data_IF_332138302272
#
_entry.id   IF_332138302272
#
_cell.length_a   1.000
_cell.length_b   1.000
_cell.length_c   1.000
_cell.angle_alpha   90.00
_cell.angle_beta   90.00
_cell.angle_gamma   90.00
#
_symmetry.space_group_name_H-M   'P 1'
#
loop_
_entity.id
_entity.type
_entity.pdbx_description
1 polymer ?
#
# COMPACT_ATOMS: atom_id res chain seq x y z
N UNK A 1 -2.52 -4.33 -22.66
CA UNK A 1 -3.00 -4.63 -20.61
C UNK A 1 -2.26 -5.48 -19.93
N UNK A 2 -1.34 -4.93 -19.71
CA UNK A 2 -0.10 -5.51 -18.53
C UNK A 2 -0.96 -5.45 -17.08
N UNK A 3 -0.44 -6.43 -16.10
CA UNK A 3 -0.53 -6.14 -14.97
C UNK A 3 0.94 -5.82 -14.53
N UNK A 4 0.66 -4.68 -13.35
CA UNK A 4 1.64 -4.24 -12.23
C UNK A 4 1.19 -5.07 -11.19
N UNK A 5 2.24 -5.55 -10.42
CA UNK A 5 1.96 -6.56 -9.31
C UNK A 5 2.62 -5.14 -8.23
N UNK A 6 2.04 -4.95 -7.22
CA UNK A 6 2.92 -3.91 -6.37
C UNK A 6 2.58 -5.14 -4.50
N UNK A 7 3.75 -5.18 -4.50
CA UNK A 7 3.88 -6.01 -3.04
C UNK A 7 4.13 -5.32 -2.13
N UNK A 8 3.47 -4.25 -0.93
CA UNK A 8 3.82 -4.00 0.11
C UNK A 8 3.92 -4.85 1.46
N UNK A 9 5.17 -4.36 1.90
CA UNK A 9 5.91 -5.40 2.83
C UNK A 9 6.07 -4.24 4.30
N UNK A 10 5.41 -4.61 5.51
CA UNK A 10 5.29 -3.80 6.34
C UNK A 10 6.00 -4.53 7.70
N UNK A 11 6.95 -3.93 8.72
CA UNK A 11 7.04 -4.13 9.92
C UNK A 11 5.64 -3.58 10.97
N UNK A 12 5.22 -5.06 10.85
CA UNK A 12 3.95 -4.60 11.58
C UNK A 12 4.26 -4.82 12.98
N UNK A 13 5.08 -5.44 13.77
CA UNK A 13 5.35 -5.01 14.95
C UNK A 13 5.74 -4.07 15.75
N UNK A 14 6.92 -3.80 14.80
CA UNK A 14 7.40 -2.48 15.13
C UNK A 14 5.89 -0.71 15.30
N UNK A 15 5.54 -0.81 14.40
CA UNK A 15 4.48 -0.65 13.96
C UNK A 15 3.28 -0.39 15.47
N UNK A 16 2.62 -1.87 15.58
CA UNK A 16 2.19 -1.81 16.96
C UNK A 16 2.81 -1.48 18.54
N UNK A 17 4.05 -1.82 18.39
CA UNK A 17 4.71 -1.32 19.21
C UNK A 17 4.99 0.29 19.78
N UNK A 18 5.19 0.57 18.51
CA UNK A 18 5.32 2.15 18.81
C UNK A 18 4.09 2.81 18.83
N UNK A 19 3.07 2.49 18.77
CA UNK A 19 1.48 3.00 18.81
C UNK A 19 0.42 2.29 19.19
N UNK A 20 1.10 1.83 20.36
CA UNK A 20 0.01 1.25 21.16
C UNK A 20 -1.72 1.46 21.30
N UNK A 21 -1.57 3.03 21.10
CA UNK A 21 -2.85 3.49 21.78
C UNK A 21 -4.16 3.46 20.24
N UNK A 22 -3.59 3.03 19.57
CA UNK A 22 -4.23 3.31 18.16
C UNK A 22 -4.80 2.39 17.83
N UNK A 23 -5.42 1.54 18.77
CA UNK A 23 -6.60 0.36 18.52
C UNK A 23 -8.01 0.16 18.35
N UNK A 24 -8.19 1.26 17.35
CA UNK A 24 -9.50 1.15 16.83
C UNK A 24 -9.63 2.04 15.44
N UNK A 25 -10.88 2.27 15.15
CA UNK A 25 -11.14 3.27 13.82
C UNK A 25 -11.30 4.90 14.69
N UNK A 26 -11.51 5.09 15.67
CA UNK A 26 -11.56 6.48 16.25
C UNK A 26 -10.14 6.91 16.62
N UNK A 27 -9.10 5.92 17.25
CA UNK A 27 -8.09 6.49 17.84
C UNK A 27 -7.03 5.96 16.61
N UNK A 28 -7.55 6.05 15.40
CA UNK A 28 -6.20 5.38 14.09
C UNK A 28 -5.60 6.48 14.00
N UNK A 29 -4.17 6.03 13.93
CA UNK A 29 -3.23 6.91 14.02
C UNK A 29 -3.01 7.59 12.16
N UNK A 30 -2.57 8.31 11.56
CA UNK A 30 -2.20 9.33 10.70
C UNK A 30 -0.49 9.08 10.51
N UNK A 31 0.13 8.12 9.32
CA UNK A 31 0.92 7.56 9.71
C UNK A 31 2.04 8.92 8.72
N UNK A 32 2.37 10.04 8.56
CA UNK A 32 3.41 10.50 7.72
C UNK A 32 4.17 10.14 6.70
N UNK A 33 5.12 10.09 5.14
CA UNK A 33 6.09 9.53 4.85
C UNK A 33 7.34 9.34 6.15
N UNK A 34 7.84 10.27 6.87
CA UNK A 34 8.78 10.40 7.99
C UNK A 34 8.18 9.45 8.99
N UNK A 35 7.04 8.94 9.07
CA UNK A 35 6.31 7.77 10.53
C UNK A 35 6.35 6.36 10.05
N UNK A 36 6.59 6.40 8.73
CA UNK A 36 6.18 5.03 8.06
C UNK A 36 7.39 4.60 7.06
N UNK A 37 8.35 5.35 6.16
CA UNK A 37 8.83 5.26 5.80
C UNK A 37 10.09 3.94 6.28
N UNK A 38 10.57 4.02 7.75
CA UNK A 38 11.16 2.93 8.27
C UNK A 38 10.03 1.38 8.49
N UNK A 39 9.19 1.76 8.17
CA UNK A 39 8.27 0.29 8.45
C UNK A 39 7.41 -0.41 7.15
N UNK A 40 7.65 0.39 6.06
CA UNK A 40 6.90 0.20 4.96
C UNK A 40 7.60 -0.54 3.82
N UNK A 41 7.95 -1.41 2.89
CA UNK A 41 8.38 -1.67 1.96
C UNK A 41 7.81 -1.88 0.84
N UNK A 42 7.71 -0.95 -0.71
CA UNK A 42 6.92 -1.71 -1.44
C UNK A 42 7.81 -2.23 -2.71
N UNK A 43 7.58 -2.87 -3.30
CA UNK A 43 7.78 -3.83 -4.10
C UNK A 43 7.41 -4.38 -5.54
N UNK A 44 7.43 -4.26 -6.52
CA UNK A 44 7.34 -5.01 -7.84
C UNK A 44 8.22 -5.28 -8.56
N UNK A 45 7.96 -6.30 -9.76
CA UNK A 45 8.70 -6.91 -10.46
C UNK A 45 10.06 -6.13 -11.33
N UNK A 46 11.16 -6.19 -11.56
CA UNK A 46 12.32 -4.99 -12.10
C UNK A 46 12.66 -4.24 -13.39
N UNK A 47 11.54 -5.42 -13.87
CA UNK A 47 10.96 -4.76 -15.43
C UNK A 47 9.58 -3.54 -15.48
N UNK A 48 9.28 -3.13 -14.06
CA UNK A 48 8.13 -2.44 -14.12
C UNK A 48 8.27 -1.18 -13.04
N UNK A 49 9.41 -1.22 -12.40
CA UNK A 49 10.43 -0.40 -11.20
C UNK A 49 10.84 0.64 -11.90
N UNK A 50 10.88 1.59 -12.03
CA UNK A 50 11.43 2.89 -12.91
C UNK A 50 12.41 3.44 -11.55
N UNK A 51 11.80 4.20 -10.09
CA UNK A 51 12.51 4.66 -9.38
C UNK A 51 11.63 4.05 -7.70
N UNK A 52 12.73 4.41 -6.63
CA UNK A 52 12.35 4.29 -5.43
C UNK A 52 11.62 2.49 -5.42
N UNK A 53 12.39 1.76 -6.10
CA UNK A 53 12.46 0.57 -5.82
C UNK A 53 12.47 0.50 -3.87
N UNK A 54 11.83 -0.79 -3.35
CA UNK A 54 12.15 -0.88 -1.71
C UNK A 54 12.39 0.51 -1.48
N UNK A 55 11.06 1.52 -1.31
CA UNK A 55 10.58 2.68 -0.74
C UNK A 55 9.36 2.79 -0.04
N UNK A 56 9.19 3.11 1.03
CA UNK A 56 7.11 3.81 0.88
C UNK A 56 6.33 4.70 -0.36
N UNK A 57 7.30 5.17 -0.99
CA UNK A 57 6.72 4.98 -2.04
C UNK A 57 7.48 4.52 -3.39
N UNK A 58 6.07 4.46 -4.52
CA UNK A 58 7.20 3.51 -5.82
C UNK A 58 6.86 3.94 -7.12
N UNK A 59 7.64 4.60 -8.08
CA UNK A 59 7.24 4.59 -8.90
C UNK A 59 8.02 3.90 -10.23
N UNK A 60 6.29 3.09 -10.80
CA UNK A 60 6.22 2.21 -11.66
C UNK A 60 5.93 2.62 -12.95
N UNK A 61 6.42 1.31 -14.06
CA UNK A 61 6.21 1.40 -15.57
C UNK A 61 4.92 1.05 -15.88
N UNK A 62 3.39 1.53 -16.03
CA UNK A 62 2.47 1.21 -16.81
C UNK A 62 1.79 1.83 -18.24
N UNK A 63 0.89 1.46 -18.69
CA UNK A 63 0.34 2.23 -19.91
C UNK A 63 -1.13 2.40 -19.47
N UNK A 64 -1.28 3.72 -20.18
CA UNK A 64 -3.05 3.72 -20.07
C UNK A 64 -3.66 2.23 -20.56
N UNK A 65 -5.04 1.48 -19.54
CA UNK A 65 -5.45 0.34 -19.67
C UNK A 65 -4.57 -0.65 -19.03
N UNK A 66 -3.79 -0.34 -18.38
CA UNK A 66 -2.65 -1.67 -17.92
C UNK A 66 -3.44 -1.62 -16.26
N UNK A 67 -3.59 -2.29 -15.44
CA UNK A 67 -4.16 -2.63 -14.13
C UNK A 67 -2.88 -2.86 -13.33
N UNK A 68 -3.13 -2.34 -12.43
CA UNK A 68 -2.19 -2.51 -10.58
C UNK A 68 -3.03 -2.95 -9.98
N UNK A 69 -2.15 -4.07 -9.51
CA UNK A 69 -2.64 -4.77 -8.17
C UNK A 69 -1.57 -4.58 -6.98
N UNK A 70 -2.37 -4.83 -5.84
CA UNK A 70 -1.51 -4.03 -4.94
C UNK A 70 -1.97 -5.13 -3.43
N UNK A 71 -1.13 -5.23 -2.62
CA UNK A 71 -1.46 -6.22 -1.95
C UNK A 71 -0.54 -6.06 -0.53
N UNK A 72 -0.82 -6.25 0.20
CA UNK A 72 0.35 -5.77 1.79
C UNK A 72 0.63 -6.86 2.86
N UNK A 73 1.58 -7.38 2.93
CA UNK A 73 2.12 -8.68 4.29
C UNK A 73 2.89 -7.84 4.95
N UNK A 74 2.50 -8.69 6.19
CA UNK A 74 4.07 -8.37 7.00
C UNK A 74 5.09 -9.16 6.90
N UNK A 75 6.42 -8.19 7.19
CA UNK A 75 7.71 -9.12 7.38
C UNK A 75 7.64 -10.73 7.51
N UNK A 76 6.88 -10.84 8.14
CA UNK A 76 6.62 -12.32 8.35
C UNK A 76 5.56 -13.58 7.84
N UNK A 77 5.56 -12.70 6.32
CA UNK A 77 4.08 -13.23 5.49
C UNK A 77 2.51 -13.51 6.32
N UNK A 78 2.45 -12.80 7.00
CA UNK A 78 1.20 -12.56 7.99
C UNK A 78 1.45 -13.56 8.82
N UNK A 79 2.37 -14.23 9.46
CA UNK A 79 2.74 -15.62 10.26
C UNK A 79 2.47 -15.06 11.97
N UNK A 80 3.67 -14.27 12.39
CA UNK A 80 3.60 -13.85 13.61
C UNK A 80 3.05 -12.70 13.75
N UNK A 81 3.04 -11.50 12.77
CA UNK A 81 2.60 -10.75 12.36
C UNK A 81 1.66 -10.15 11.62
N UNK A 82 0.41 -9.74 11.53
CA UNK A 82 -0.68 -9.45 10.51
C UNK A 82 -0.78 -8.18 9.87
N UNK A 83 -0.94 -7.96 8.28
CA UNK A 83 -1.46 -6.97 8.09
C UNK A 83 -2.88 -6.94 7.35
N UNK A 84 -3.62 -5.95 7.44
CA UNK A 84 -5.09 -6.26 7.10
C UNK A 84 -5.22 -4.78 6.30
N UNK A 85 -5.60 -4.49 5.03
CA UNK A 85 -5.62 -3.77 4.24
C UNK A 85 -7.95 -3.76 4.29
N UNK A 86 -8.30 -2.28 4.64
CA UNK A 86 -9.21 -1.84 5.02
C UNK A 86 -10.08 -1.23 4.24
N UNK A 87 -9.63 -0.48 3.24
CA UNK A 87 -9.74 0.76 2.52
C UNK A 87 -8.41 1.34 1.69
N UNK A 88 -8.95 1.53 0.41
CA UNK A 88 -7.80 1.81 -0.36
C UNK A 88 -8.70 2.87 -1.51
N UNK A 89 -7.91 4.73 -1.60
CA UNK A 89 -9.08 5.22 -2.02
C UNK A 89 -7.83 6.02 -3.22
N UNK A 90 -8.03 6.32 -4.29
CA UNK A 90 -7.22 7.13 -5.07
C UNK A 90 -7.35 8.89 -5.01
N UNK A 91 -6.52 9.26 -4.91
CA UNK A 91 -7.08 10.98 -4.58
C UNK A 91 -6.86 11.14 -6.01
N UNK A 92 -6.39 10.75 -7.24
CA UNK A 92 -6.88 11.36 -8.21
C UNK A 92 -7.69 10.46 -9.37
N UNK A 93 -8.86 10.60 -9.68
CA UNK A 93 -9.36 9.74 -10.44
C UNK A 93 -9.54 9.86 -11.63
N UNK A 94 -8.30 10.91 -12.21
CA UNK A 94 -8.11 10.80 -13.65
C UNK A 94 -7.31 10.39 -13.98
N UNK A 95 -6.52 9.48 -13.25
CA UNK A 95 -5.21 8.82 -13.72
C UNK A 95 -5.59 7.70 -13.30
N UNK A 96 -6.06 7.27 -12.63
CA UNK A 96 -6.65 5.35 -12.05
C UNK A 96 -7.96 5.44 -11.60
N UNK A 97 -8.41 4.01 -12.01
CA UNK A 97 -10.22 3.98 -11.06
C UNK A 97 -9.79 3.80 -9.90
N UNK A 98 -11.39 4.18 -8.81
CA UNK A 98 -11.45 3.59 -7.77
C UNK A 98 -10.30 2.49 -7.71
N UNK A 99 -9.71 2.04 -6.40
CA UNK A 99 -9.25 0.47 -6.14
C UNK A 99 -10.43 0.22 -5.78
N UNK A 100 -10.73 -1.32 -6.03
CA UNK A 100 -11.66 -1.95 -6.00
C UNK A 100 -10.96 -3.78 -5.36
N UNK A 101 -11.71 -3.93 -4.12
CA UNK A 101 -11.10 -5.00 -3.39
C UNK A 101 -11.96 -6.31 -3.88
N UNK A 102 -11.01 -7.19 -4.22
CA UNK A 102 -11.21 -8.17 -4.49
C UNK A 102 -10.65 -9.38 -3.40
N UNK A 103 -12.21 -9.59 -2.89
CA UNK A 103 -11.80 -10.69 -1.76
C UNK A 103 -10.98 -12.20 -1.75
N UNK A 104 -11.52 -12.88 -3.05
CA UNK A 104 -10.81 -13.97 -2.91
C UNK A 104 -9.66 -14.29 -3.10
N UNK A 105 -8.76 -12.62 -3.43
CA UNK A 105 -6.97 -13.03 -3.37
C UNK A 105 -6.71 -12.07 -2.67
N UNK A 106 -7.48 -11.29 -2.00
CA UNK A 106 -6.77 -10.27 -0.21
C UNK A 106 -5.90 -9.53 -1.44
N UNK A 107 -6.45 -8.76 -2.15
CA UNK A 107 -5.92 -7.61 -2.97
C UNK A 107 -6.97 -6.45 -3.75
N UNK A 108 -6.18 -5.59 -4.25
CA UNK A 108 -6.52 -4.30 -4.36
C UNK A 108 -6.34 -3.78 -5.71
N UNK A 109 -7.19 -3.64 -6.43
CA UNK A 109 -7.23 -3.27 -7.91
C UNK A 109 -7.40 -1.92 -8.48
N UNK A 110 -6.87 -1.01 -9.27
CA UNK A 110 -7.07 -0.32 -10.47
C UNK A 110 -6.47 -0.59 -11.61
N UNK A 111 -7.42 0.32 -12.28
CA UNK A 111 -6.32 0.40 -14.04
C UNK A 111 -6.38 2.11 -14.37
N UNK A 112 -5.19 2.03 -14.95
CA UNK A 112 -4.45 2.99 -15.14
C UNK A 112 -5.74 3.79 -16.34
N UNK A 113 -5.60 5.18 -16.44
CA UNK A 113 -6.83 5.70 -17.21
C UNK A 113 -5.15 6.62 -17.43
N UNK A 114 -4.23 7.34 -17.18
CA UNK A 114 -3.15 7.90 -17.60
C UNK A 114 -2.28 8.47 -17.09
N UNK A 115 -1.15 8.56 -17.25
CA UNK A 115 0.10 8.59 -16.77
C UNK A 115 0.52 9.51 -16.11
N UNK A 116 0.92 9.85 -14.54
CA UNK A 116 1.30 10.88 -13.56
C UNK A 116 1.36 10.48 -11.91
N UNK A 117 1.29 11.34 -11.34
CA UNK A 117 1.39 10.67 -10.15
C UNK A 117 0.09 11.07 -9.25
N UNK A 118 -0.43 9.91 -8.70
CA UNK A 118 -1.39 9.63 -7.45
C UNK A 118 -0.75 9.05 -6.48
N UNK A 119 -1.24 9.94 -5.41
CA UNK A 119 -0.98 10.05 -3.79
C UNK A 119 -2.55 8.98 -3.41
N UNK A 120 -2.37 7.86 -2.78
CA UNK A 120 -3.92 6.95 -2.20
C UNK A 120 -4.01 7.64 -0.82
N UNK A 121 -5.06 7.04 -0.40
CA UNK A 121 -5.34 6.96 1.09
C UNK A 121 -5.76 5.70 1.29
N UNK A 122 -4.85 4.91 2.32
CA UNK A 122 -4.73 3.04 2.84
C UNK A 122 -5.02 3.65 3.68
N UNK A 123 -6.07 2.97 4.43
CA UNK A 123 -6.11 2.40 5.79
C UNK A 123 -6.14 0.90 5.83
N UNK A 124 -5.29 0.65 7.15
CA UNK A 124 -4.88 -0.96 7.20
C UNK A 124 -4.72 -1.00 8.65
N UNK A 125 -4.68 -2.35 9.28
CA UNK A 125 -4.28 -2.91 10.38
C UNK A 125 -3.43 -3.81 10.49
N UNK A 126 -2.23 -3.67 12.08
CA UNK A 126 -1.44 -4.00 11.86
C UNK A 126 -1.84 -4.95 13.00
N UNK A 127 -1.19 -6.28 13.24
CA UNK A 127 -1.94 -7.42 14.77
C UNK A 127 -0.42 -7.65 15.02
N UNK A 128 0.01 -7.83 16.31
CA UNK A 128 0.96 -8.71 16.93
C UNK A 128 0.63 -8.58 18.22
N UNK A 129 1.12 -10.15 18.71
CA UNK A 129 0.22 -10.58 20.08
C UNK A 129 -0.47 -10.63 20.24
N UNK A 130 -1.45 -10.42 19.37
CA UNK A 130 -3.34 -10.22 19.71
C UNK A 130 -3.78 -9.00 20.06
N UNK A 131 -2.69 -7.78 19.97
CA UNK A 131 -2.85 -6.21 19.72
C UNK A 131 -3.05 -6.08 18.54
N UNK A 132 -4.27 -5.58 17.95
CA UNK A 132 -4.62 -4.59 17.05
C UNK A 132 -4.27 -3.11 17.02
N UNK A 133 -3.34 -2.48 15.66
CA UNK A 133 -3.71 -1.16 16.08
C UNK A 133 -3.97 -0.69 14.37
N UNK A 134 -4.43 0.38 14.04
CA UNK A 134 -5.32 1.06 13.45
C UNK A 134 -4.43 2.10 12.70
N UNK A 135 -3.90 2.08 11.27
CA UNK A 135 -3.37 3.23 10.56
C UNK A 135 -4.27 3.91 9.35
N UNK A 136 -3.89 5.16 9.45
CA UNK A 136 -3.94 6.23 7.74
C UNK A 136 -2.51 6.08 7.28
N UNK A 137 -2.42 5.80 5.88
CA UNK A 137 -0.88 5.93 5.35
C UNK A 137 -1.20 6.79 4.11
N UNK A 138 -0.44 7.91 3.66
CA UNK A 138 -0.69 8.51 1.89
C UNK A 138 0.44 7.77 0.81
N UNK A 139 0.71 6.60 0.43
CA UNK A 139 1.51 5.93 -0.51
C UNK A 139 1.39 6.82 -1.91
N UNK A 140 2.53 7.70 -2.07
CA UNK A 140 2.57 8.01 -3.71
C UNK A 140 2.89 6.69 -4.23
N UNK A 141 2.11 5.96 -5.50
CA UNK A 141 2.40 5.20 -6.66
C UNK A 141 2.30 6.48 -7.73
N UNK A 142 3.36 6.30 -8.47
CA UNK A 142 3.55 7.40 -10.03
C UNK A 142 3.56 5.97 -10.83
N UNK A 143 2.70 6.65 -11.88
CA UNK A 143 2.97 6.36 -13.39
C UNK A 143 3.69 6.65 -14.13
N UNK A 144 5.01 6.41 -14.49
CA UNK A 144 5.91 6.94 -15.54
C UNK A 144 5.22 5.74 -17.34
N UNK A 145 6.11 6.43 -18.53
CA UNK A 145 6.24 5.93 -19.53
C UNK A 145 7.51 5.60 -19.57
N UNK A 146 7.78 4.40 -20.12
CA UNK A 146 8.38 3.81 -20.24
C UNK A 146 10.00 4.90 -20.60
#
# INVERSE_FOLDING_TARGET
MATVDILCVVDAKSLVEKYPSATSASTRQTLTHADIHPYARMVTHDGQAMSNHASDDLVVRAHPGDIIRWRAISITDDKESKIAVGGFTSVNTQLYTQPVHIPSLDLWQSSAIAVGSDTYWVNFNATYEGTTCYFWWDPGINISLP
#
